data_IF_236982408328
#
_entry.id   IF_236982408328
#
_cell.length_a   1.000
_cell.length_b   1.000
_cell.length_c   1.000
_cell.angle_alpha   90.00
_cell.angle_beta   90.00
_cell.angle_gamma   90.00
#
_symmetry.space_group_name_H-M   'P 1'
#
loop_
_entity.id
_entity.type
_entity.pdbx_description
1 polymer ?
#
# COMPACT_ATOMS: atom_id res chain seq x y z
N UNK A 1 -9.13 -8.05 -7.52
CA UNK A 1 -9.43 -6.94 -7.91
C UNK A 1 -9.82 -5.87 -7.10
N UNK A 2 -11.24 -6.33 -6.42
CA UNK A 2 -11.02 -5.14 -5.14
C UNK A 2 -9.96 -5.11 -4.09
N UNK A 3 -9.37 -6.18 -3.89
CA UNK A 3 -8.45 -6.44 -2.87
C UNK A 3 -7.04 -5.33 -2.94
N UNK A 4 -6.56 -5.34 -4.55
CA UNK A 4 -6.02 -4.72 -5.13
C UNK A 4 -5.86 -3.10 -4.87
N UNK A 5 -7.27 -3.00 -5.04
CA UNK A 5 -7.74 -1.32 -4.71
C UNK A 5 -7.24 -0.72 -3.28
N UNK A 6 -7.94 -1.51 -2.06
CA UNK A 6 -7.31 -1.29 -0.83
C UNK A 6 -5.73 -1.49 -1.05
N UNK A 7 -5.52 -2.34 -0.80
CA UNK A 7 -3.58 -1.87 -1.16
C UNK A 7 -3.10 -1.18 -1.81
N UNK A 8 -3.74 -1.05 -2.52
CA UNK A 8 -3.14 0.60 -3.58
C UNK A 8 -3.70 1.72 -3.13
N UNK A 9 -4.47 1.64 -2.10
CA UNK A 9 -5.27 3.14 -2.07
C UNK A 9 -4.22 3.28 -0.43
N UNK A 10 -3.78 1.91 0.24
CA UNK A 10 -3.37 1.85 1.17
C UNK A 10 -1.95 2.60 0.92
N UNK A 11 -1.28 2.06 -0.17
CA UNK A 11 -0.06 2.90 -0.10
C UNK A 11 0.12 4.19 -0.94
N UNK A 12 -1.12 4.83 -1.35
CA UNK A 12 -1.21 5.59 -1.37
C UNK A 12 -1.60 7.17 -0.34
N UNK A 13 -2.32 6.32 0.33
CA UNK A 13 -2.19 6.96 1.85
C UNK A 13 -1.13 7.22 2.25
N UNK A 14 -0.07 6.85 2.25
CA UNK A 14 1.13 6.79 2.99
C UNK A 14 2.38 7.75 2.24
N UNK A 15 2.27 7.17 0.47
CA UNK A 15 3.13 7.90 -0.46
C UNK A 15 2.78 9.37 -1.07
N UNK A 16 1.37 9.59 -1.22
CA UNK A 16 1.12 10.62 -1.99
C UNK A 16 0.61 11.45 -0.54
N UNK A 17 -0.41 11.36 0.09
CA UNK A 17 -1.58 11.71 1.20
C UNK A 17 -0.43 11.96 2.77
N UNK A 18 0.90 11.32 2.16
CA UNK A 18 1.47 11.81 3.46
C UNK A 18 1.45 11.00 5.27
N UNK A 19 0.21 10.24 5.11
CA UNK A 19 -0.39 9.52 6.65
C UNK A 19 0.79 8.74 6.61
N UNK A 20 1.41 8.81 8.19
CA UNK A 20 2.04 7.92 8.51
C UNK A 20 1.97 6.26 8.54
N UNK A 21 3.04 5.54 8.21
CA UNK A 21 2.34 4.37 8.36
C UNK A 21 1.44 3.73 9.54
N UNK A 22 1.50 4.44 11.03
CA UNK A 22 1.10 3.93 12.21
C UNK A 22 -0.45 3.94 11.90
N UNK A 23 -1.31 4.59 10.68
CA UNK A 23 -2.10 5.03 10.65
C UNK A 23 -3.34 3.45 10.34
N UNK A 24 -2.55 2.44 9.56
CA UNK A 24 -2.84 1.19 9.47
C UNK A 24 -3.27 0.32 10.76
N UNK A 25 -3.04 0.75 11.82
CA UNK A 25 -3.05 0.10 13.03
C UNK A 25 -3.78 1.14 13.82
N UNK A 26 -4.46 1.99 13.35
CA UNK A 26 -5.48 3.07 14.31
C UNK A 26 -6.69 2.65 14.26
N UNK A 27 -7.01 2.62 15.74
CA UNK A 27 -8.20 1.89 15.81
C UNK A 27 -9.05 2.18 15.00
N UNK A 28 -9.59 3.59 15.08
CA UNK A 28 -10.39 4.20 14.47
C UNK A 28 -10.54 4.35 12.20
N UNK A 29 -9.00 3.84 12.17
CA UNK A 29 -9.34 3.26 10.63
C UNK A 29 -9.48 1.88 10.37
N UNK A 30 -8.74 0.88 11.51
CA UNK A 30 -9.42 -0.31 11.77
C UNK A 30 -11.09 -0.72 11.68
N UNK A 31 -11.96 0.18 12.41
CA UNK A 31 -13.19 0.28 12.07
C UNK A 31 -13.40 0.15 10.76
N UNK A 32 -12.95 0.56 10.05
CA UNK A 32 -13.42 1.16 8.71
C UNK A 32 -12.47 0.34 7.76
N UNK A 33 -11.64 -0.34 8.29
CA UNK A 33 -10.98 -1.01 7.29
C UNK A 33 -11.18 -2.50 7.65
N UNK A 34 -11.98 -3.16 8.71
CA UNK A 34 -11.44 -4.41 8.83
C UNK A 34 -12.92 -4.74 8.13
N UNK A 35 -14.12 -4.25 8.15
CA UNK A 35 -15.07 -4.66 8.21
C UNK A 35 -15.14 -4.68 6.22
N UNK A 36 -14.15 -3.90 5.50
CA UNK A 36 -14.29 -3.98 4.30
C UNK A 36 -13.43 -5.22 4.00
N UNK A 37 -12.58 -5.67 4.53
CA UNK A 37 -11.41 -6.73 4.07
C UNK A 37 -12.35 -7.85 4.55
N UNK A 38 -12.93 -8.04 5.46
CA UNK A 38 -14.31 -9.17 5.96
C UNK A 38 -14.96 -9.22 5.23
N UNK A 39 -16.01 -8.18 4.35
CA UNK A 39 -16.95 -8.15 3.61
C UNK A 39 -16.24 -8.37 1.76
N UNK A 40 -14.91 -8.23 1.46
CA UNK A 40 -14.77 -9.16 0.08
C UNK A 40 -14.14 -10.44 0.85
N UNK A 41 -13.88 -11.06 1.69
CA UNK A 41 -13.44 -12.36 2.04
C UNK A 41 -12.16 -12.17 1.59
N UNK A 42 -10.59 -11.36 1.85
CA UNK A 42 -9.70 -11.40 1.20
C UNK A 42 -8.87 -12.04 2.37
N UNK A 43 -7.78 -12.63 2.31
CA UNK A 43 -6.38 -13.05 2.63
C UNK A 43 -5.49 -12.10 2.77
N UNK A 44 -5.28 -10.61 2.16
CA UNK A 44 -4.64 -9.53 2.47
C UNK A 44 -4.85 -9.25 3.45
N UNK A 45 -3.64 -8.97 4.37
CA UNK A 45 -3.03 -8.35 5.55
C UNK A 45 -2.94 -7.11 5.44
N UNK A 46 -3.47 -5.80 6.00
CA UNK A 46 -2.85 -4.58 5.63
C UNK A 46 -3.01 -4.46 6.89
N UNK A 47 -1.57 -3.70 7.53
CA UNK A 47 -0.70 -3.14 8.45
C UNK A 47 0.32 -2.31 8.34
N UNK A 48 1.43 -2.12 9.40
CA UNK A 48 2.14 -0.71 8.99
C UNK A 48 3.27 -1.62 8.62
N UNK A 49 3.53 -2.58 8.71
CA UNK A 49 5.00 -3.56 8.62
C UNK A 49 4.58 -3.97 6.71
N UNK A 50 3.44 -4.65 6.65
CA UNK A 50 2.93 -5.08 4.99
C UNK A 50 3.53 -3.26 4.11
N UNK A 51 2.36 -2.13 4.73
CA UNK A 51 2.38 -1.35 3.64
C UNK A 51 3.63 -0.75 3.56
N UNK A 52 4.45 -0.40 4.76
CA UNK A 52 6.10 -0.04 4.33
C UNK A 52 6.92 -1.38 3.12
N UNK A 53 6.53 -2.27 3.41
CA UNK A 53 7.39 -3.47 2.52
C UNK A 53 6.60 -2.96 1.16
N UNK A 54 5.34 -2.46 0.38
CA UNK A 54 5.14 -2.93 -0.34
C UNK A 54 5.69 -1.14 -0.96
N UNK A 55 5.57 -0.15 -0.22
CA UNK A 55 6.14 1.22 -0.46
C UNK A 55 7.56 0.92 -0.86
N UNK A 56 8.22 0.51 -0.24
CA UNK A 56 9.67 0.01 -0.45
C UNK A 56 10.62 -0.82 -1.69
N UNK A 57 9.23 -1.81 -2.08
CA UNK A 57 9.24 -2.44 -3.70
C UNK A 57 8.74 -1.90 -4.22
N UNK A 58 7.67 -1.20 -4.19
CA UNK A 58 7.24 -0.07 -5.51
C UNK A 58 8.16 1.11 -6.27
N UNK A 59 8.95 1.19 -5.22
CA UNK A 59 9.70 2.51 -5.49
C UNK A 59 10.96 2.15 -6.02
N UNK A 60 11.18 0.96 -5.62
CA UNK A 60 12.57 0.07 -5.97
C UNK A 60 11.99 -0.34 -7.45
N UNK A 61 10.78 -0.73 -7.56
CA UNK A 61 10.70 -0.90 -9.38
C UNK A 61 10.76 0.06 -10.18
N UNK A 62 10.01 1.40 -9.58
CA UNK A 62 9.69 2.57 -10.83
C UNK A 62 11.27 3.43 -10.59
N UNK A 63 12.26 2.83 -9.75
CA UNK A 63 14.05 2.99 -10.11
C UNK A 63 14.39 2.12 -10.90
N UNK A 64 14.24 1.39 -10.94
CA UNK A 64 14.88 0.07 -11.47
C UNK A 64 14.15 0.56 -13.63
N UNK A 65 12.70 0.55 -13.09
CA UNK A 65 12.39 0.87 -14.65
C UNK A 65 12.75 2.24 -15.17
N UNK A 66 12.78 3.70 -14.42
CA UNK A 66 13.70 4.67 -15.18
C UNK A 66 15.49 3.98 -15.35
N UNK A 67 16.12 3.35 -14.58
CA UNK A 67 17.30 2.62 -14.77
C UNK A 67 17.00 2.67 -16.12
N UNK A 68 16.60 1.16 -16.37
CA UNK A 68 16.65 1.14 -17.73
C UNK A 68 15.94 1.89 -18.65
N UNK A 69 15.41 2.93 -18.52
CA UNK A 69 14.75 3.63 -19.77
C UNK A 69 16.11 4.52 -20.04
N UNK A 70 16.80 5.26 -18.97
CA UNK A 70 18.10 6.11 -19.31
C UNK A 70 18.81 4.82 -20.12
N UNK A 71 19.31 3.58 -19.64
CA UNK A 71 20.65 2.58 -19.98
C UNK A 71 20.06 3.15 -21.73
N UNK A 72 18.97 3.17 -22.05
CA UNK A 72 18.62 2.95 -23.64
C UNK A 72 19.23 4.48 -24.05
N UNK A 73 18.87 5.36 -23.79
CA UNK A 73 19.34 6.53 -24.03
C UNK A 73 21.02 7.11 -23.79
#
# INVERSE_FOLDING_TARGET
>A
ISDQIIVSASVELCTVNGRPFALMEDSGFRKILDPLLDGLSTKTVINAENNRTRVALLADEMREEIRQQVKGR
#
